data_IF_712860984918
#
_entry.id   IF_712860984918
#
_cell.length_a   1.000
_cell.length_b   1.000
_cell.length_c   1.000
_cell.angle_alpha   90.00
_cell.angle_beta   90.00
_cell.angle_gamma   90.00
#
_symmetry.space_group_name_H-M   'P 1'
#
loop_
_entity.id
_entity.type
_entity.pdbx_description
1 polymer ?
#
# COMPACT_ATOMS: atom_id res chain seq x y z
N UNK A 1 -2.19 16.44 9.99
CA UNK A 1 -0.46 17.38 10.98
C UNK A 1 0.67 16.98 10.97
N UNK A 2 1.41 17.86 10.22
CA UNK A 2 3.03 17.53 9.73
C UNK A 2 4.25 17.83 11.32
N UNK A 3 4.42 16.56 11.66
CA UNK A 3 5.35 16.77 12.91
C UNK A 3 6.71 16.95 11.94
N UNK A 4 7.15 17.59 11.14
CA UNK A 4 8.91 17.42 11.54
C UNK A 4 9.46 17.12 12.60
N UNK A 5 10.29 16.60 12.80
CA UNK A 5 10.83 16.47 14.17
C UNK A 5 12.70 16.95 14.25
N UNK A 6 12.86 16.36 12.64
CA UNK A 6 14.11 17.58 12.45
C UNK A 6 13.61 17.24 10.50
N UNK A 7 14.63 18.57 9.76
CA UNK A 7 15.36 17.81 8.81
C UNK A 7 16.68 18.05 8.90
N UNK A 8 16.78 16.61 8.26
CA UNK A 8 18.65 16.32 7.79
C UNK A 8 18.60 16.76 6.65
N UNK A 9 20.28 17.49 6.73
CA UNK A 9 20.48 18.06 4.57
C UNK A 9 21.85 17.04 4.78
N UNK A 10 20.95 16.61 3.55
CA UNK A 10 21.84 15.32 2.51
C UNK A 10 22.79 16.31 1.84
N UNK A 11 24.29 15.48 1.67
CA UNK A 11 25.35 16.01 1.08
C UNK A 11 25.11 16.66 -0.55
N UNK A 12 24.21 16.36 -1.46
CA UNK A 12 23.31 18.04 -2.21
C UNK A 12 22.63 18.69 -2.21
N UNK A 13 22.23 18.55 -0.64
CA UNK A 13 21.23 19.95 -0.30
C UNK A 13 20.22 19.50 -0.50
N UNK A 14 20.05 18.11 -0.14
CA UNK A 14 18.54 17.42 -0.46
C UNK A 14 17.87 17.68 1.26
N UNK A 15 16.68 17.67 1.64
CA UNK A 15 16.66 17.52 2.81
C UNK A 15 15.46 16.50 3.12
N UNK A 16 15.79 15.83 4.20
CA UNK A 16 15.14 14.22 4.44
C UNK A 16 14.28 14.73 5.88
N UNK A 17 13.04 14.23 6.64
CA UNK A 17 11.83 14.54 6.78
C UNK A 17 12.18 13.48 7.82
N UNK A 18 12.43 13.39 9.52
CA UNK A 18 12.01 12.71 10.50
C UNK A 18 10.57 12.62 10.82
N UNK A 19 10.33 11.40 10.20
CA UNK A 19 8.47 11.82 11.13
C UNK A 19 8.42 11.01 12.37
N UNK A 20 7.72 10.84 13.35
CA UNK A 20 7.73 10.17 14.38
C UNK A 20 6.13 9.63 14.07
N UNK A 21 5.41 9.53 13.42
CA UNK A 21 4.34 8.41 13.26
C UNK A 21 4.13 9.20 11.46
N UNK A 22 3.54 8.51 11.31
CA UNK A 22 2.90 8.14 9.33
C UNK A 22 0.78 8.00 9.69
N UNK A 23 0.21 9.02 9.72
CA UNK A 23 -0.77 9.61 9.60
C UNK A 23 -1.73 8.44 8.63
N UNK A 24 -2.71 8.00 9.53
CA UNK A 24 -3.41 6.86 9.03
C UNK A 24 -2.65 4.93 9.35
N UNK A 25 -1.34 5.13 9.82
CA UNK A 25 -0.89 3.85 10.02
C UNK A 25 -0.14 3.69 11.58
N UNK A 26 -0.38 2.59 12.48
CA UNK A 26 -0.32 2.15 13.45
C UNK A 26 1.69 1.71 13.50
N UNK A 27 2.04 2.03 14.77
CA UNK A 27 3.24 1.67 14.45
C UNK A 27 3.45 -0.29 14.13
N UNK A 28 2.57 -1.29 14.24
CA UNK A 28 2.77 -2.39 13.95
C UNK A 28 2.34 -2.37 12.08
N UNK A 29 1.61 -1.28 11.51
CA UNK A 29 1.48 -1.56 10.63
C UNK A 29 2.73 -0.68 9.77
N UNK A 30 3.35 -0.29 10.21
CA UNK A 30 4.47 0.63 9.81
C UNK A 30 5.63 -0.74 9.79
N UNK A 31 5.68 -1.59 10.89
CA UNK A 31 6.65 -2.92 10.91
C UNK A 31 6.27 -3.73 10.18
N UNK A 32 5.39 -4.54 9.81
CA UNK A 32 4.71 -5.70 9.47
C UNK A 32 4.65 -5.23 7.55
N UNK A 33 4.48 -3.74 7.23
CA UNK A 33 4.62 -3.20 5.81
C UNK A 33 5.43 -2.69 5.46
N UNK A 34 6.63 -2.79 6.13
CA UNK A 34 7.92 -2.84 5.60
C UNK A 34 8.57 -4.29 4.99
N UNK A 35 9.40 -3.88 3.90
CA UNK A 35 9.95 -4.36 3.30
C UNK A 35 11.53 -4.15 2.54
N UNK A 36 12.27 -4.63 2.55
CA UNK A 36 13.61 -4.43 2.41
C UNK A 36 13.50 -4.49 0.99
N UNK A 37 14.49 -3.15 0.23
CA UNK A 37 15.46 -3.23 -1.27
C UNK A 37 16.47 -2.53 -0.94
N UNK A 38 16.96 -3.78 -1.82
CA UNK A 38 18.71 -2.95 -1.99
C UNK A 38 18.77 -2.22 -3.11
N UNK A 39 19.13 -0.85 -2.44
CA UNK A 39 19.44 0.39 -3.17
C UNK A 39 20.97 1.07 -3.21
N UNK A 40 21.85 1.26 -4.44
CA UNK A 40 22.83 1.66 -4.08
C UNK A 40 24.01 0.75 -3.00
N UNK A 41 23.65 -0.27 -3.64
CA UNK A 41 24.75 -1.41 -2.38
C UNK A 41 23.98 -1.28 -0.85
N UNK A 42 23.06 -0.44 -0.88
CA UNK A 42 22.59 -0.50 0.78
C UNK A 42 21.12 -1.38 0.41
N UNK A 43 20.92 -2.19 1.91
CA UNK A 43 19.42 -2.66 1.91
C UNK A 43 18.85 -1.35 2.57
N UNK A 44 17.74 -0.99 1.87
CA UNK A 44 16.90 0.45 3.07
C UNK A 44 15.16 -0.06 2.80
N UNK A 45 14.86 0.25 3.78
CA UNK A 45 13.60 -0.21 3.95
C UNK A 45 12.19 0.65 3.41
N UNK A 46 11.46 0.11 2.75
CA UNK A 46 10.37 0.89 2.26
C UNK A 46 8.69 0.45 2.65
N UNK A 47 7.76 1.42 3.11
CA UNK A 47 6.88 0.87 3.19
C UNK A 47 6.27 0.17 1.78
N UNK A 48 5.38 -1.13 2.17
CA UNK A 48 4.22 -1.13 0.44
C UNK A 48 3.56 -0.53 0.01
N UNK A 49 2.98 -0.68 -1.40
CA UNK A 49 1.97 0.22 -1.70
C UNK A 49 0.82 0.18 -1.08
N UNK A 50 0.49 -1.10 -0.18
CA UNK A 50 -0.60 -1.10 0.48
C UNK A 50 -0.46 0.12 1.81
N UNK A 51 0.42 0.05 2.31
CA UNK A 51 0.42 0.71 3.74
C UNK A 51 0.86 2.44 3.06
N UNK A 52 1.20 2.84 1.92
CA UNK A 52 1.47 3.87 1.14
C UNK A 52 -0.48 4.56 0.93
N UNK A 53 -1.04 3.41 0.40
CA UNK A 53 -2.05 3.63 0.16
C UNK A 53 -2.75 3.96 0.97
N UNK A 54 -3.30 3.59 2.43
CA UNK A 54 -3.71 3.64 3.35
C UNK A 54 -3.29 5.47 4.27
N UNK A 55 -2.41 5.41 4.37
CA UNK A 55 -1.81 6.81 4.82
C UNK A 55 -1.93 7.68 3.77
N UNK A 56 -1.79 7.63 2.57
CA UNK A 56 -2.30 8.60 1.52
C UNK A 56 -4.18 8.67 1.26
N UNK A 57 -4.93 8.01 2.09
CA UNK A 57 -6.47 7.79 2.04
C UNK A 57 -6.33 8.44 3.64
N UNK A 58 -6.17 8.17 4.34
CA UNK A 58 -5.71 8.83 5.64
C UNK A 58 -5.79 10.50 5.24
N UNK A 59 -4.26 10.77 4.82
CA UNK A 59 -4.07 12.66 4.91
C UNK A 59 -5.23 13.09 4.03
N UNK A 60 -6.19 12.59 2.57
CA UNK A 60 -7.11 13.25 2.23
C UNK A 60 -8.14 13.27 3.22
N UNK A 61 -8.71 12.27 3.89
CA UNK A 61 -9.58 12.30 5.06
C UNK A 61 -9.01 13.68 6.26
N UNK A 62 -8.12 13.61 6.59
CA UNK A 62 -8.07 14.56 8.03
C UNK A 62 -6.69 15.83 7.34
N UNK A 63 -5.96 15.87 6.44
CA UNK A 63 -5.42 17.13 6.39
C UNK A 63 -6.17 18.19 5.05
N UNK A 64 -5.62 19.67 5.41
CA UNK A 64 -6.33 20.64 4.18
C UNK A 64 -4.85 19.83 2.97
N UNK A 65 -5.92 20.01 1.77
CA UNK A 65 -5.08 19.71 0.67
C UNK A 65 -4.32 20.42 -0.15
N UNK A 66 -4.52 22.16 -0.16
CA UNK A 66 -3.85 22.72 -0.41
C UNK A 66 -2.39 22.92 -0.50
N UNK A 67 -1.60 22.98 -1.53
CA UNK A 67 -0.48 22.72 -1.97
C UNK A 67 0.04 21.14 -1.92
N UNK A 68 -0.92 20.30 -2.02
CA UNK A 68 -0.78 18.81 -1.48
C UNK A 68 -0.86 17.88 -2.44
N UNK A 69 -0.96 16.77 -2.83
CA UNK A 69 -1.18 15.95 -4.03
C UNK A 69 -1.61 14.79 -3.90
N UNK A 70 -1.95 14.38 -2.87
CA UNK A 70 -2.17 12.94 -2.27
C UNK A 70 -3.21 12.08 -2.95
N UNK A 71 -4.41 13.11 -3.72
CA UNK A 71 -5.04 12.41 -4.57
C UNK A 71 -4.67 11.94 -5.76
N UNK A 72 -3.94 12.45 -6.39
CA UNK A 72 -2.82 12.13 -7.41
C UNK A 72 -2.09 10.85 -7.01
N UNK A 73 -1.08 10.65 -5.89
CA UNK A 73 -0.47 9.47 -5.40
C UNK A 73 -1.59 8.52 -4.92
N UNK A 74 -2.18 8.32 -4.41
CA UNK A 74 -3.38 7.64 -4.22
C UNK A 74 -3.83 6.69 -5.40
N UNK A 75 -4.06 7.88 -6.48
CA UNK A 75 -3.95 7.07 -8.20
C UNK A 75 -3.25 6.55 -8.43
N UNK A 76 -2.46 7.23 -8.58
CA UNK A 76 -0.49 6.50 -9.09
C UNK A 76 -0.89 5.21 -8.04
N UNK A 77 -1.00 5.03 -6.62
CA UNK A 77 -0.88 3.59 -6.11
C UNK A 77 -1.91 2.20 -6.75
N UNK A 78 -2.85 2.84 -7.20
CA UNK A 78 -3.91 1.95 -7.69
C UNK A 78 -3.05 0.48 -8.58
N UNK A 79 -2.31 1.05 -10.18
CA UNK A 79 -1.56 0.39 -10.42
C UNK A 79 -0.44 -0.24 -10.08
N UNK A 80 -0.09 0.82 -9.29
CA UNK A 80 1.34 0.50 -8.18
C UNK A 80 0.79 -0.84 -7.36
N UNK A 81 0.31 -0.77 -6.38
CA UNK A 81 -0.29 -1.97 -5.84
C UNK A 81 -0.71 -3.47 -6.32
N UNK A 82 -1.33 -3.17 -7.38
CA UNK A 82 -1.52 -4.29 -8.28
C UNK A 82 -0.53 -5.24 -8.70
N UNK A 83 0.59 -4.13 -8.98
CA UNK A 83 1.91 -4.60 -9.35
C UNK A 83 3.07 -5.57 -8.21
N UNK A 84 2.60 -4.85 -7.51
CA UNK A 84 3.32 -5.23 -6.50
C UNK A 84 2.79 -6.81 -5.67
N UNK A 85 1.26 -6.88 -5.92
CA UNK A 85 0.53 -8.00 -5.55
C UNK A 85 0.93 -8.70 -5.90
N UNK A 86 0.81 -8.56 -7.71
CA UNK A 86 1.17 -9.58 -8.76
C UNK A 86 2.38 -10.16 -8.30
N UNK A 87 3.72 -9.48 -8.30
CA UNK A 87 4.89 -9.63 -7.86
C UNK A 87 5.41 -10.71 -6.37
N UNK A 88 4.36 -10.28 -5.23
CA UNK A 88 4.32 -11.04 -4.08
C UNK A 88 3.59 -12.04 -4.10
N UNK A 89 2.55 -12.72 -4.87
CA UNK A 89 2.32 -13.83 -5.04
C UNK A 89 3.03 -14.90 -6.22
N UNK A 90 3.65 -14.10 -7.48
CA UNK A 90 4.44 -14.98 -8.21
C UNK A 90 5.81 -15.78 -7.12
N UNK A 91 6.44 -14.83 -6.27
CA UNK A 91 7.11 -15.42 -5.03
C UNK A 91 6.55 -16.63 -4.31
N UNK A 92 5.31 -16.52 -4.42
CA UNK A 92 4.37 -17.40 -2.83
C UNK A 92 4.20 -18.60 -3.74
N UNK A 93 4.97 -19.63 -3.66
CA UNK A 93 4.62 -21.02 -4.73
C UNK A 93 4.07 -22.19 -3.68
N UNK A 94 3.77 -21.81 -2.44
CA UNK A 94 3.20 -22.98 -1.63
C UNK A 94 1.69 -22.90 -1.26
N UNK A 95 1.34 -24.29 -1.40
CA UNK A 95 -0.01 -24.61 -1.55
C UNK A 95 -0.61 -24.00 -0.06
N UNK A 96 0.29 -23.86 0.68
CA UNK A 96 -0.24 -23.28 2.67
C UNK A 96 -0.76 -21.89 2.10
N UNK A 97 -1.71 -21.62 3.40
CA UNK A 97 -2.22 -20.49 3.29
C UNK A 97 -1.31 -19.27 3.63
N UNK A 98 -0.57 -18.55 3.00
CA UNK A 98 -0.12 -17.12 2.68
C UNK A 98 -0.33 -16.66 3.83
N UNK A 99 0.05 -16.59 5.16
CA UNK A 99 -1.35 -15.21 6.13
C UNK A 99 -0.56 -14.05 5.63
N UNK A 100 0.73 -13.31 5.47
CA UNK A 100 1.13 -12.15 5.51
C UNK A 100 0.56 -11.65 4.25
N UNK A 101 0.53 -12.34 3.30
CA UNK A 101 -0.22 -12.20 1.73
C UNK A 101 -2.15 -12.20 1.90
N UNK A 102 -2.42 -12.77 2.70
CA UNK A 102 -3.86 -12.82 2.73
C UNK A 102 -4.20 -11.46 3.61
N UNK A 103 -3.45 -11.56 4.60
CA UNK A 103 -3.52 -9.64 5.36
C UNK A 103 -3.49 -8.65 5.02
N UNK A 104 -2.35 -8.74 3.85
CA UNK A 104 -2.39 -7.31 2.88
C UNK A 104 -3.33 -7.32 1.90
N UNK A 105 -3.90 -8.31 1.09
CA UNK A 105 -4.95 -8.49 0.59
C UNK A 105 -6.77 -7.67 1.09
N UNK A 106 -6.63 -8.08 2.53
CA UNK A 106 -7.46 -7.95 3.34
C UNK A 106 -7.64 -5.93 3.47
N UNK A 107 -6.15 -6.17 4.17
CA UNK A 107 -5.72 -4.49 4.12
C UNK A 107 -6.17 -3.60 3.21
N UNK A 108 -5.54 -4.20 1.93
CA UNK A 108 -5.86 -3.46 0.52
C UNK A 108 -6.89 -3.23 0.12
N UNK A 109 -8.35 -4.22 0.02
CA UNK A 109 -9.81 -4.55 0.21
C UNK A 109 -10.22 -3.66 1.10
N UNK A 110 -9.88 -3.25 2.28
CA UNK A 110 -10.60 -2.09 3.36
C UNK A 110 -10.18 -0.69 2.54
N UNK A 111 -9.30 -0.77 2.23
CA UNK A 111 -8.43 0.88 1.83
C UNK A 111 -9.30 1.22 0.46
N UNK A 112 -9.53 0.05 -0.76
CA UNK A 112 -10.37 0.63 -1.90
C UNK A 112 -11.52 0.77 -2.02
N UNK A 113 -12.46 0.17 -0.58
CA UNK A 113 -13.61 0.23 -0.58
C UNK A 113 -13.77 1.97 0.61
N UNK A 114 -12.84 2.20 1.14
CA UNK A 114 -12.78 3.53 1.81
C UNK A 114 -12.95 4.20 0.88
N UNK A 115 -11.84 4.36 -0.04
CA UNK A 115 -11.47 5.09 -1.18
C UNK A 115 -12.95 5.57 -2.19
N UNK A 116 -13.14 4.15 -2.43
CA UNK A 116 -14.70 4.07 -2.83
C UNK A 116 -16.17 5.18 -2.56
N UNK A 117 -16.05 4.87 -1.20
CA UNK A 117 -17.15 5.72 -0.30
C UNK A 117 -16.78 6.77 -0.39
N UNK A 118 -15.78 7.37 -0.25
CA UNK A 118 -15.35 8.58 -0.38
C UNK A 118 -15.19 9.55 -1.90
N UNK A 119 -15.54 8.67 -2.52
CA UNK A 119 -15.68 8.82 -4.02
C UNK A 119 -14.26 9.72 -4.63
N UNK A 120 -13.28 9.02 -4.13
CA UNK A 120 -12.07 9.61 -4.33
C UNK A 120 -11.38 8.01 -5.29
N UNK A 121 -12.02 7.06 -5.78
CA UNK A 121 -11.88 6.16 -6.49
C UNK A 121 -13.15 5.35 -7.23
N UNK A 122 -13.26 5.23 -8.20
CA UNK A 122 -14.54 4.55 -8.78
C UNK A 122 -14.48 3.30 -8.81
N UNK A 123 -15.44 2.28 -9.93
CA UNK A 123 -15.42 1.03 -9.94
C UNK A 123 -14.12 0.36 -10.75
N UNK A 124 -13.84 1.25 -11.78
CA UNK A 124 -12.84 0.36 -12.67
C UNK A 124 -11.29 0.79 -12.14
N UNK A 125 -11.13 1.33 -11.27
CA UNK A 125 -10.09 1.85 -10.39
C UNK A 125 -10.14 0.55 -9.57
N UNK A 126 -11.40 -0.49 -8.83
CA UNK A 126 -11.26 -1.67 -8.60
C UNK A 126 -10.25 -2.65 -8.76
N UNK A 127 -10.97 -2.88 -10.16
CA UNK A 127 -11.20 -3.76 -10.77
C UNK A 127 -9.07 -3.74 -11.67
N UNK A 128 -8.59 -2.41 -11.66
CA UNK A 128 -7.22 -1.94 -12.17
C UNK A 128 -6.46 -2.38 -10.83
N UNK A 129 -6.73 -2.31 -9.58
CA UNK A 129 -6.07 -2.64 -8.29
C UNK A 129 -5.40 -3.66 -7.95
N UNK A 130 -5.81 -4.84 -8.90
CA UNK A 130 -5.90 -6.25 -7.87
C UNK A 130 -5.26 -7.25 -9.52
N UNK A 131 -4.45 -7.74 -9.03
CA UNK A 131 -4.17 -8.70 -10.53
C UNK A 131 -5.49 -10.44 -10.20
N UNK A 132 -6.28 -10.04 -10.77
CA UNK A 132 -7.21 -11.01 -10.70
C UNK A 132 -6.45 -12.07 -11.66
N UNK A 133 -6.33 -12.17 -12.55
CA UNK A 133 -5.89 -13.58 -12.92
C UNK A 133 -4.53 -13.99 -12.44
N UNK A 134 -3.66 -13.31 -11.67
CA UNK A 134 -2.69 -14.19 -11.50
C UNK A 134 -3.28 -14.82 -9.95
N UNK A 135 -4.27 -14.03 -9.66
CA UNK A 135 -4.65 -14.42 -8.31
C UNK A 135 -5.86 -15.87 -8.24
N UNK A 136 -6.40 -16.22 -9.58
CA UNK A 136 -7.12 -17.29 -9.87
C UNK A 136 -6.20 -18.66 -10.29
N UNK A 137 -5.00 -17.84 -10.81
CA UNK A 137 -3.86 -19.28 -10.93
C UNK A 137 -3.05 -19.55 -9.71
N UNK A 138 -3.25 -18.50 -9.23
CA UNK A 138 -2.30 -18.87 -7.72
C UNK A 138 -2.64 -20.42 -7.15
N UNK A 139 -1.56 -21.87 -6.71
CA UNK A 139 -1.38 -22.50 -5.73
C UNK A 139 -2.72 -22.29 -4.73
N UNK A 140 -2.39 -21.55 -3.68
CA UNK A 140 -3.30 -21.41 -2.61
C UNK A 140 -4.21 -20.78 -2.54
N UNK A 141 -5.44 -21.85 -2.27
CA UNK A 141 -7.18 -21.83 -2.33
C UNK A 141 -7.74 -20.63 -1.38
N UNK A 142 -6.76 -20.31 -0.66
CA UNK A 142 -6.79 -18.98 -0.18
C UNK A 142 -6.98 -17.72 -0.42
N UNK A 143 -5.39 -17.70 -1.72
CA UNK A 143 -5.92 -16.70 -2.18
C UNK A 143 -6.79 -16.54 -3.59
N UNK A 144 -7.50 -17.40 -4.27
CA UNK A 144 -8.31 -17.96 -5.15
C UNK A 144 -9.56 -17.48 -4.81
N UNK A 145 -10.47 -18.37 -3.09
CA UNK A 145 -10.92 -17.37 -2.62
C UNK A 145 -11.19 -16.06 -2.13
N UNK A 146 -9.90 -15.65 -1.89
CA UNK A 146 -10.31 -13.89 -1.86
C UNK A 146 -11.31 -13.39 -2.85
N UNK A 147 -10.79 -13.95 -3.85
CA UNK A 147 -11.84 -12.88 -4.99
C UNK A 147 -13.40 -13.16 -4.51
N UNK A 148 -13.58 -14.44 -4.11
CA UNK A 148 -15.11 -14.43 -3.68
C UNK A 148 -15.82 -13.63 -2.99
N UNK A 149 -15.28 -12.81 -2.50
CA UNK A 149 -15.01 -12.31 -1.42
C UNK A 149 -15.03 -10.87 -1.36
N UNK A 150 -14.63 -10.22 -2.05
CA UNK A 150 -14.33 -8.66 -3.00
C UNK A 150 -15.31 -8.11 -2.68
N UNK A 151 -16.78 -8.53 -3.25
CA UNK A 151 -18.48 -7.77 -3.35
C UNK A 151 -18.45 -7.71 -1.77
N UNK A 152 -18.27 -8.49 -0.85
CA UNK A 152 -18.76 -8.56 0.57
C UNK A 152 -18.39 -8.19 1.34
#
# INVERSE_FOLDING_TARGET
MRLVTHALRGPKGQDAEILRSVNGLTDEDIHDQAMPIQYAGKLMWFLTPIALFQAKLANLDSIPQEGRQDLKHLRLLVPVSRCFIEEVLAHTTEEARPQRIIKWLTQHKQNLRSAMTKGHLNASDLEDSLPIDAMKAHPSESVRNFLKHLDR
#
